data_IF_603228057185
#
_entry.id   IF_603228057185
#
_cell.length_a   1.000
_cell.length_b   1.000
_cell.length_c   1.000
_cell.angle_alpha   90.00
_cell.angle_beta   90.00
_cell.angle_gamma   90.00
#
_symmetry.space_group_name_H-M   'P 1'
#
loop_
_entity.id
_entity.type
_entity.pdbx_description
1 polymer ?
#
# COMPACT_ATOMS: atom_id res chain seq x y z
N UNK A 1 -3.29 36.22 -24.88
CA UNK A 1 -2.71 35.34 -24.44
C UNK A 1 -2.93 34.11 -24.85
N UNK A 2 -1.59 33.63 -25.33
CA UNK A 2 -1.57 32.45 -26.22
C UNK A 2 -1.66 30.79 -24.96
N UNK A 3 -2.49 29.97 -24.61
CA UNK A 3 -2.30 28.79 -23.87
C UNK A 3 -0.94 28.06 -24.40
N UNK A 4 -0.03 28.02 -22.90
CA UNK A 4 1.11 28.06 -22.41
C UNK A 4 0.61 26.27 -22.94
N UNK A 5 1.79 25.70 -24.15
CA UNK A 5 1.32 24.02 -24.14
C UNK A 5 1.87 23.54 -22.58
N UNK A 6 0.92 22.98 -21.95
CA UNK A 6 1.36 22.32 -20.69
C UNK A 6 1.51 20.35 -20.83
N UNK A 7 1.46 19.89 -21.57
CA UNK A 7 1.71 18.96 -22.05
C UNK A 7 3.23 18.86 -21.49
N UNK A 8 4.53 19.56 -21.63
CA UNK A 8 5.42 19.52 -21.80
C UNK A 8 6.48 18.87 -20.42
N UNK A 9 6.34 19.02 -19.48
CA UNK A 9 7.50 18.41 -18.52
C UNK A 9 6.69 17.11 -18.30
N UNK A 10 5.66 16.97 -18.28
CA UNK A 10 5.45 15.10 -18.03
C UNK A 10 5.81 14.43 -19.23
N UNK A 11 5.67 14.76 -20.07
CA UNK A 11 5.84 14.26 -22.10
C UNK A 11 8.09 13.79 -21.25
N UNK A 12 8.07 15.53 -21.56
CA UNK A 12 9.62 15.38 -21.41
C UNK A 12 10.29 14.39 -20.06
N UNK A 13 9.66 14.53 -19.09
CA UNK A 13 10.48 13.57 -17.83
C UNK A 13 10.31 11.78 -18.55
N UNK A 14 9.07 11.57 -18.69
CA UNK A 14 8.46 10.35 -19.68
C UNK A 14 9.49 9.77 -20.66
N UNK A 15 9.90 11.29 -21.67
CA UNK A 15 10.75 10.94 -23.28
C UNK A 15 12.16 10.95 -22.59
N UNK A 16 12.98 11.98 -21.60
CA UNK A 16 13.95 11.56 -20.66
C UNK A 16 14.04 9.70 -20.37
N UNK A 17 12.90 9.35 -19.46
CA UNK A 17 13.36 8.16 -19.12
C UNK A 17 12.99 7.13 -20.23
N UNK A 18 12.01 7.47 -21.28
CA UNK A 18 12.04 6.53 -22.70
C UNK A 18 13.23 6.41 -23.37
N UNK A 19 13.89 7.85 -23.58
CA UNK A 19 14.92 8.29 -24.12
C UNK A 19 16.12 7.55 -23.95
N UNK A 20 16.05 7.16 -22.30
CA UNK A 20 17.29 6.03 -21.88
C UNK A 20 17.54 4.87 -22.18
N UNK A 21 16.13 4.52 -22.39
CA UNK A 21 15.31 2.86 -23.27
C UNK A 21 15.67 2.30 -24.29
N UNK A 22 15.66 4.07 -25.26
CA UNK A 22 15.57 3.48 -26.89
C UNK A 22 16.57 3.30 -27.42
N UNK A 23 17.95 3.71 -27.13
CA UNK A 23 19.34 3.79 -27.89
C UNK A 23 19.90 2.95 -28.27
N UNK A 24 18.48 1.58 -28.71
CA UNK A 24 19.42 0.18 -29.56
C UNK A 24 18.25 -0.60 -29.88
N UNK A 25 18.56 -0.66 -31.21
CA UNK A 25 17.68 -2.06 -31.42
C UNK A 25 16.53 -1.72 -31.99
N UNK A 26 15.92 -1.26 -33.61
CA UNK A 26 14.72 -1.43 -34.28
C UNK A 26 14.56 -2.70 -34.73
N UNK A 27 14.22 -3.82 -34.25
CA UNK A 27 13.62 -4.73 -34.84
C UNK A 27 11.78 -4.73 -34.73
N UNK A 28 10.85 -5.29 -35.55
CA UNK A 28 9.66 -5.14 -35.77
C UNK A 28 8.62 -5.50 -34.69
N UNK A 29 9.45 -6.72 -33.73
CA UNK A 29 8.63 -7.77 -32.76
C UNK A 29 8.22 -6.92 -31.75
N UNK A 30 9.54 -5.86 -30.74
CA UNK A 30 9.80 -5.15 -30.05
C UNK A 30 8.76 -4.22 -30.49
N UNK A 31 8.24 -3.70 -31.42
CA UNK A 31 7.14 -2.66 -31.40
C UNK A 31 5.84 -3.47 -30.64
N UNK A 32 5.24 -4.08 -31.36
CA UNK A 32 4.18 -4.79 -30.38
C UNK A 32 3.73 -5.07 -28.96
N UNK A 33 5.33 -5.56 -28.25
CA UNK A 33 5.40 -5.62 -27.18
C UNK A 33 5.55 -4.29 -26.20
N UNK A 34 6.50 -3.43 -26.79
CA UNK A 34 6.07 -1.69 -26.22
C UNK A 34 4.44 -1.14 -26.35
N UNK A 35 3.98 -1.38 -27.09
CA UNK A 35 2.85 -1.02 -27.29
C UNK A 35 1.83 -1.25 -26.29
N UNK A 36 1.85 -2.37 -25.70
CA UNK A 36 1.65 -3.52 -24.52
C UNK A 36 1.77 -3.00 -23.77
N UNK A 37 3.07 -2.62 -23.30
CA UNK A 37 3.94 -2.23 -22.14
C UNK A 37 3.09 -0.86 -21.96
N UNK A 38 3.33 -0.20 -22.90
CA UNK A 38 2.81 1.01 -22.58
C UNK A 38 1.40 1.42 -22.35
N UNK A 39 0.33 0.44 -23.06
CA UNK A 39 -0.87 0.37 -22.91
C UNK A 39 -1.10 0.01 -21.22
N UNK A 40 -0.37 -0.78 -20.75
CA UNK A 40 -0.33 -1.83 -19.20
C UNK A 40 0.27 -0.19 -18.68
N UNK A 41 1.36 0.14 -18.63
CA UNK A 41 1.80 1.34 -17.77
C UNK A 41 1.05 2.53 -18.11
N UNK A 42 0.21 2.80 -18.49
CA UNK A 42 -0.94 3.90 -18.62
C UNK A 42 -2.34 3.33 -18.06
N UNK A 43 -2.86 1.95 -18.00
CA UNK A 43 -3.36 1.84 -17.31
C UNK A 43 -2.88 2.11 -15.86
N UNK A 44 -2.09 0.93 -15.34
CA UNK A 44 -1.33 1.32 -14.14
C UNK A 44 -1.48 2.40 -13.27
N UNK A 45 -0.76 3.44 -13.60
CA UNK A 45 -0.44 4.86 -13.89
C UNK A 45 -2.00 5.12 -13.71
N UNK A 46 -2.89 5.25 -14.62
CA UNK A 46 -4.13 6.05 -14.31
C UNK A 46 -5.11 5.42 -12.50
N UNK A 47 -5.05 4.13 -12.29
CA UNK A 47 -5.12 3.71 -10.69
C UNK A 47 -3.98 4.57 -10.07
N UNK A 48 -3.30 4.28 -9.88
CA UNK A 48 -2.62 5.12 -8.63
C UNK A 48 -2.80 6.45 -8.46
N UNK A 49 -2.88 7.46 -10.03
CA UNK A 49 -3.04 8.32 -10.17
C UNK A 49 -4.49 8.85 -10.08
N UNK A 50 -5.45 8.12 -9.73
CA UNK A 50 -6.96 8.21 -9.60
C UNK A 50 -6.93 7.97 -8.03
N UNK A 51 -6.38 7.71 -7.59
CA UNK A 51 -6.17 7.02 -6.45
C UNK A 51 -6.18 8.62 -5.59
N UNK A 52 -4.68 9.16 -5.83
CA UNK A 52 -4.33 10.09 -5.37
C UNK A 52 -5.25 11.48 -5.67
N UNK A 53 -5.38 11.57 -7.04
CA UNK A 53 -6.70 12.55 -6.99
C UNK A 53 -7.74 12.71 -6.28
N UNK A 54 -8.33 11.26 -6.51
CA UNK A 54 -9.62 11.17 -5.37
C UNK A 54 -9.26 11.33 -4.22
N UNK A 55 -8.14 11.22 -2.93
CA UNK A 55 -7.95 11.30 -1.87
C UNK A 55 -7.33 13.11 -1.71
N UNK A 56 -6.63 13.41 -2.55
CA UNK A 56 -6.42 15.12 -2.41
C UNK A 56 -7.42 15.70 -2.34
N UNK A 57 -8.64 15.40 -3.26
CA UNK A 57 -9.63 15.93 -3.71
C UNK A 57 -9.40 16.73 -4.52
N UNK A 58 -8.13 16.58 -5.53
CA UNK A 58 -7.73 17.57 -6.30
C UNK A 58 -7.99 16.94 -8.03
N UNK A 59 -7.95 17.98 -8.89
CA UNK A 59 -7.71 17.37 -10.41
C UNK A 59 -6.42 16.98 -10.50
N UNK A 60 -6.11 16.24 -11.31
CA UNK A 60 -4.79 16.01 -12.02
C UNK A 60 -4.09 17.01 -11.94
N UNK A 61 -4.47 18.60 -12.77
CA UNK A 61 -3.70 19.49 -13.20
C UNK A 61 -3.45 19.99 -11.45
N UNK A 62 -4.57 20.44 -10.72
CA UNK A 62 -3.91 20.69 -9.43
C UNK A 62 -3.22 19.71 -8.39
N UNK A 63 -2.86 18.96 -8.21
CA UNK A 63 -2.17 18.09 -8.30
C UNK A 63 -0.74 17.86 -9.14
N UNK A 64 -0.53 17.93 -10.21
CA UNK A 64 0.55 18.27 -10.81
C UNK A 64 1.49 19.59 -10.34
N UNK A 65 0.75 20.56 -10.38
CA UNK A 65 1.20 22.11 -9.61
C UNK A 65 1.30 22.00 -8.71
N UNK A 66 0.96 21.11 -7.62
CA UNK A 66 0.77 20.91 -6.16
C UNK A 66 2.31 20.26 -6.17
N UNK A 67 2.43 19.21 -6.51
CA UNK A 67 4.05 18.35 -6.81
C UNK A 67 5.15 19.42 -7.02
N UNK A 68 4.98 20.57 -8.29
CA UNK A 68 5.85 21.32 -8.99
C UNK A 68 6.31 22.12 -7.72
N UNK A 69 5.53 22.58 -7.10
CA UNK A 69 5.10 23.97 -6.47
C UNK A 69 6.02 23.56 -4.78
N UNK A 70 6.18 22.10 -4.58
CA UNK A 70 6.55 21.54 -3.48
C UNK A 70 8.06 20.75 -3.32
N UNK A 71 8.71 20.23 -3.91
CA UNK A 71 10.15 20.01 -4.29
C UNK A 71 10.32 18.45 -3.24
N UNK A 72 9.55 18.63 -2.34
CA UNK A 72 9.49 17.45 -1.34
C UNK A 72 8.76 16.04 -1.79
N UNK A 73 7.61 16.61 -2.70
CA UNK A 73 6.41 15.88 -3.26
C UNK A 73 7.25 14.94 -4.56
N UNK A 74 8.25 15.85 -5.35
CA UNK A 74 8.88 15.09 -6.53
C UNK A 74 9.51 13.66 -6.25
N UNK A 75 10.11 13.76 -5.31
CA UNK A 75 10.62 12.21 -4.95
C UNK A 75 9.33 10.96 -4.74
N UNK A 76 8.58 11.48 -4.02
CA UNK A 76 7.32 10.42 -3.58
C UNK A 76 6.91 10.50 -4.99
N UNK A 77 6.27 11.08 -5.86
CA UNK A 77 5.71 11.17 -7.47
C UNK A 77 6.23 10.13 -8.19
N UNK A 78 7.90 10.42 -8.20
CA UNK A 78 8.44 9.29 -9.20
C UNK A 78 8.83 8.19 -8.35
N UNK A 79 8.60 7.59 -6.92
CA UNK A 79 8.89 6.72 -6.68
C UNK A 79 7.33 5.91 -6.52
N UNK A 80 6.14 6.24 -6.85
CA UNK A 80 4.56 5.99 -7.45
C UNK A 80 4.47 5.94 -8.56
N UNK A 81 4.86 6.63 -9.53
CA UNK A 81 5.32 6.14 -10.81
C UNK A 81 6.27 4.80 -11.34
N UNK A 82 7.13 4.65 -10.74
CA UNK A 82 8.24 3.58 -10.77
C UNK A 82 7.59 2.33 -10.06
N UNK A 83 7.04 2.32 -9.11
CA UNK A 83 6.78 1.35 -8.44
C UNK A 83 5.27 1.01 -9.62
N UNK A 84 4.36 1.62 -9.55
CA UNK A 84 3.37 1.50 -10.64
C UNK A 84 3.52 0.74 -11.72
N UNK A 85 4.80 1.05 -12.23
CA UNK A 85 5.31 0.45 -13.48
C UNK A 85 5.68 -1.06 -13.27
N UNK A 86 6.05 -1.45 -12.04
CA UNK A 86 6.75 -2.46 -11.53
C UNK A 86 5.54 -3.62 -11.09
N UNK A 87 4.46 -3.26 -10.29
CA UNK A 87 3.94 -3.86 -9.53
C UNK A 87 2.76 -4.82 -10.28
N UNK A 88 1.98 -4.18 -11.25
CA UNK A 88 0.96 -4.94 -12.13
C UNK A 88 -0.28 -4.95 -10.95
N UNK A 89 -0.29 -5.03 -9.67
CA UNK A 89 -1.48 -5.44 -8.57
C UNK A 89 -2.15 -3.76 -8.30
N UNK A 90 -3.78 -3.77 -8.62
CA UNK A 90 -4.33 -2.91 -8.73
C UNK A 90 -4.73 -2.44 -7.22
N UNK A 91 -4.65 -3.10 -6.34
CA UNK A 91 -4.64 -2.25 -4.69
C UNK A 91 -3.37 -2.04 -4.21
N UNK A 92 -1.98 -2.66 -4.61
CA UNK A 92 -0.61 -1.94 -4.74
C UNK A 92 -1.04 -0.41 -5.20
N UNK A 93 -1.55 -0.27 -6.72
CA UNK A 93 -1.64 0.79 -7.26
C UNK A 93 -2.32 1.66 -6.31
N UNK A 94 -2.93 1.23 -6.15
CA UNK A 94 -4.37 2.03 -5.04
C UNK A 94 -3.63 2.70 -3.98
N UNK A 95 -2.90 1.95 -2.81
CA UNK A 95 -2.22 2.12 -1.57
C UNK A 95 -1.16 3.32 -1.63
N UNK A 96 -0.38 3.26 -3.37
CA UNK A 96 0.70 4.05 -3.65
C UNK A 96 -0.25 5.23 -4.26
N UNK A 97 -0.83 5.31 -4.41
CA UNK A 97 -1.94 6.50 -4.85
C UNK A 97 -2.45 7.29 -3.31
N UNK A 98 -3.04 6.08 -3.27
CA UNK A 98 -3.46 7.23 -1.93
C UNK A 98 -2.41 7.94 -0.75
N UNK A 99 -1.21 7.00 -0.38
CA UNK A 99 -0.11 7.88 0.24
C UNK A 99 0.45 9.42 -0.50
N UNK A 100 0.49 9.43 -1.82
CA UNK A 100 1.03 10.34 -2.77
C UNK A 100 -0.52 11.60 -2.48
N UNK A 101 -1.34 11.37 -2.47
CA UNK A 101 -2.40 12.09 -2.38
C UNK A 101 -2.74 12.48 -0.98
N UNK A 102 -2.42 12.14 -0.16
CA UNK A 102 -2.55 12.23 0.79
C UNK A 102 -1.38 13.41 1.56
N UNK A 103 -0.29 12.91 1.33
CA UNK A 103 1.21 13.74 1.00
C UNK A 103 0.68 15.35 0.26
N UNK A 104 -0.13 15.25 -1.11
CA UNK A 104 -0.26 16.29 -1.40
C UNK A 104 -0.91 17.15 -0.98
N UNK A 105 -1.88 16.75 -0.27
CA UNK A 105 -3.10 17.15 0.44
C UNK A 105 -2.55 17.76 1.71
N UNK A 106 -1.37 16.68 2.81
CA UNK A 106 -0.42 17.67 3.95
C UNK A 106 0.74 17.70 3.52
N UNK A 107 1.57 18.62 2.68
CA UNK A 107 2.70 18.43 1.96
C UNK A 107 3.97 18.65 3.41
N UNK A 108 3.57 19.24 4.70
CA UNK A 108 4.47 19.05 6.07
C UNK A 108 4.36 17.79 6.85
N UNK A 109 2.95 16.21 6.29
CA UNK A 109 3.64 14.80 6.14
C UNK A 109 4.50 14.09 5.43
N UNK A 110 5.11 15.03 4.19
CA UNK A 110 5.93 14.14 3.23
C UNK A 110 6.51 13.07 3.91
N UNK A 111 7.92 13.52 4.74
CA UNK A 111 8.46 12.34 5.29
C UNK A 111 7.83 11.34 5.72
N UNK A 112 6.76 11.20 6.37
CA UNK A 112 5.70 10.01 6.57
C UNK A 112 5.13 9.28 5.53
N UNK A 113 4.79 10.18 4.76
CA UNK A 113 4.43 9.35 2.68
C UNK A 113 5.67 8.59 2.70
N UNK A 114 7.14 9.13 3.27
CA UNK A 114 8.22 8.83 2.50
C UNK A 114 7.88 6.78 2.96
N UNK A 115 8.78 7.24 4.04
CA UNK A 115 8.24 5.83 5.19
C UNK A 115 7.30 5.09 4.69
N UNK A 116 6.17 4.90 4.76
CA UNK A 116 4.99 4.74 3.95
C UNK A 116 5.22 4.19 2.82
N UNK A 117 5.61 4.70 1.89
CA UNK A 117 5.64 3.83 0.54
C UNK A 117 7.23 3.48 0.77
N UNK A 118 8.06 2.68 1.18
CA UNK A 118 9.38 1.93 1.89
C UNK A 118 8.61 0.38 2.20
N UNK A 119 7.70 1.12 3.35
CA UNK A 119 7.07 -0.29 3.62
C UNK A 119 5.74 -0.68 2.16
N UNK A 120 5.14 0.02 1.50
CA UNK A 120 4.46 -0.65 0.35
C UNK A 120 5.07 -1.08 -0.53
N UNK A 121 6.56 -0.54 -0.77
CA UNK A 121 7.23 -1.19 -1.80
C UNK A 121 7.34 -3.17 -2.30
N UNK A 122 7.28 -3.38 -0.68
CA UNK A 122 7.34 -5.07 -0.14
C UNK A 122 6.31 -5.44 -0.01
N UNK A 123 4.84 -4.76 -0.37
CA UNK A 123 3.62 -5.69 -0.04
C UNK A 123 3.25 -6.33 -1.67
N UNK A 124 2.43 -6.85 -1.37
CA UNK A 124 1.73 -7.47 -2.47
C UNK A 124 0.24 -7.78 -1.93
N UNK A 125 -0.59 -8.42 -3.10
CA UNK A 125 -2.20 -7.88 -3.50
C UNK A 125 -2.78 -9.10 -1.71
N UNK A 126 -1.62 -10.15 -1.30
CA UNK A 126 -2.13 -10.97 -0.21
C UNK A 126 -1.58 -9.88 1.53
N UNK A 127 -1.23 -9.10 1.28
CA UNK A 127 -0.38 -8.04 2.39
C UNK A 127 -1.35 -7.43 2.56
N UNK A 128 -1.90 -7.09 1.94
CA UNK A 128 -3.27 -5.83 1.76
C UNK A 128 -4.18 -6.19 2.13
N UNK A 129 -4.78 -7.56 1.63
CA UNK A 129 -5.89 -8.54 1.99
C UNK A 129 -5.84 -8.72 3.75
N UNK A 130 -4.78 -9.41 4.17
CA UNK A 130 -4.58 -9.63 5.50
C UNK A 130 -4.61 -8.45 6.36
N UNK A 131 -3.43 -7.09 5.92
CA UNK A 131 -3.73 -6.23 6.67
C UNK A 131 -5.24 -5.67 6.98
N UNK A 132 -6.19 -5.69 5.88
CA UNK A 132 -7.56 -5.20 6.28
C UNK A 132 -8.79 -6.45 7.12
N UNK A 133 -8.07 -7.60 7.00
CA UNK A 133 -8.67 -8.55 7.67
C UNK A 133 -7.91 -8.23 9.23
N UNK A 134 -6.97 -7.92 9.39
CA UNK A 134 -6.01 -7.30 10.59
C UNK A 134 -6.75 -6.27 11.19
N UNK A 135 -7.59 -5.26 10.78
CA UNK A 135 -8.59 -3.93 11.06
C UNK A 135 -9.37 -4.06 11.53
N UNK A 136 -10.48 -5.95 11.21
CA UNK A 136 -11.09 -5.86 12.13
C UNK A 136 -10.55 -6.58 13.89
N UNK A 137 -11.86 -6.88 14.85
CA UNK A 137 -11.84 -7.44 15.89
C UNK A 137 -11.08 -9.01 15.40
N UNK A 138 -10.10 -9.30 16.49
CA UNK A 138 -9.51 -10.64 16.12
C UNK A 138 -10.57 -11.72 16.58
N UNK A 139 -11.02 -12.80 15.44
CA UNK A 139 -12.14 -13.28 15.65
C UNK A 139 -11.12 -14.99 16.68
N UNK A 140 -10.54 -14.94 17.56
CA UNK A 140 -10.36 -15.83 18.07
C UNK A 140 -11.26 -16.68 18.26
N UNK A 141 -11.64 -18.12 18.04
CA UNK A 141 -12.28 -19.41 18.26
C UNK A 141 -11.39 -19.49 19.54
N UNK A 142 -11.27 -19.48 20.65
CA UNK A 142 -11.23 -20.09 22.06
C UNK A 142 -11.66 -21.29 21.74
N UNK A 143 -10.83 -22.37 21.50
CA UNK A 143 -10.72 -23.67 22.29
C UNK A 143 -10.21 -22.89 23.61
N UNK A 144 -11.10 -22.64 24.28
CA UNK A 144 -11.28 -22.47 25.83
C UNK A 144 -11.09 -24.09 26.38
N UNK A 145 -10.41 -24.62 26.91
CA UNK A 145 -10.80 -25.56 27.74
C UNK A 145 -11.69 -24.88 28.51
N UNK A 146 -12.83 -25.88 28.97
CA UNK A 146 -13.79 -25.34 30.30
C UNK A 146 -13.38 -24.82 31.02
N UNK A 147 -13.68 -23.36 31.37
CA UNK A 147 -13.16 -22.88 32.68
C UNK A 147 -12.44 -23.49 33.51
N UNK A 148 -11.11 -24.15 33.97
CA UNK A 148 -10.38 -24.68 35.08
C UNK A 148 -10.62 -23.71 36.74
N UNK A 149 -12.16 -23.90 37.09
CA UNK A 149 -12.87 -23.41 38.13
C UNK A 149 -11.91 -23.09 39.17
N UNK A 150 -10.68 -23.53 39.47
CA UNK A 150 -9.96 -23.89 40.79
C UNK A 150 -8.60 -23.34 40.67
N UNK A 151 -8.51 -22.76 39.43
CA UNK A 151 -7.15 -21.80 39.27
C UNK A 151 -7.11 -20.33 40.16
N UNK A 152 -6.76 -19.64 40.58
CA UNK A 152 -6.58 -18.82 41.06
C UNK A 152 -6.11 -17.47 39.80
N UNK A 153 -6.94 -16.86 39.66
CA UNK A 153 -6.34 -15.49 38.55
C UNK A 153 -5.20 -15.14 38.65
N UNK A 154 -4.18 -15.75 38.54
CA UNK A 154 -2.79 -15.40 37.91
C UNK A 154 -3.05 -14.09 37.05
N UNK A 155 -2.57 -13.05 37.26
CA UNK A 155 -3.21 -11.67 36.48
C UNK A 155 -2.14 -11.57 35.27
N UNK A 156 -2.54 -12.48 34.23
CA UNK A 156 -2.25 -12.46 32.99
C UNK A 156 -2.55 -11.05 32.61
N UNK A 157 -2.21 -9.96 32.67
CA UNK A 157 -2.41 -8.49 32.43
C UNK A 157 -3.26 -8.44 31.22
N UNK A 158 -4.28 -8.80 31.07
CA UNK A 158 -5.47 -8.69 30.31
C UNK A 158 -5.64 -7.29 29.32
N UNK A 159 -4.59 -6.90 29.12
CA UNK A 159 -4.38 -5.66 28.32
C UNK A 159 -3.57 -5.34 27.09
N UNK A 160 -3.77 -6.86 26.51
CA UNK A 160 -3.11 -7.69 25.49
C UNK A 160 -3.32 -8.69 24.86
N UNK A 161 -3.78 -9.16 25.44
CA UNK A 161 -4.58 -10.85 24.49
C UNK A 161 -6.02 -10.47 23.30
N UNK A 162 -6.80 -9.49 23.48
CA UNK A 162 -7.74 -9.21 23.04
C UNK A 162 -7.91 -8.24 21.97
N UNK A 163 -6.40 -8.04 21.21
CA UNK A 163 -5.55 -7.58 19.93
C UNK A 163 -5.55 -8.09 19.07
N UNK A 164 -4.80 -9.86 19.23
CA UNK A 164 -4.15 -10.01 18.77
C UNK A 164 -5.04 -11.27 17.80
N UNK A 165 -3.76 -11.36 16.68
CA UNK A 165 -4.18 -12.16 15.60
C UNK A 165 -3.36 -13.57 15.51
N UNK A 166 -3.63 -14.85 15.54
CA UNK A 166 -3.01 -15.88 15.73
C UNK A 166 -3.04 -16.10 13.95
N UNK A 167 -1.85 -17.11 13.52
CA UNK A 167 -2.27 -17.93 11.87
C UNK A 167 -3.45 -18.36 11.60
N UNK A 168 -3.60 -19.11 12.24
CA UNK A 168 -5.23 -20.08 12.43
C UNK A 168 -6.30 -19.05 11.68
N UNK A 169 -6.38 -18.09 13.33
CA UNK A 169 -7.42 -16.95 12.98
C UNK A 169 -7.30 -16.07 11.46
N UNK A 170 -6.34 -15.57 11.31
CA UNK A 170 -5.68 -14.88 10.05
C UNK A 170 -6.05 -15.45 8.62
N UNK A 171 -5.79 -17.26 8.57
CA UNK A 171 -6.30 -17.82 7.52
C UNK A 171 -7.72 -18.14 7.44
N UNK A 172 -8.28 -18.27 8.71
CA UNK A 172 -9.82 -18.62 8.48
C UNK A 172 -10.33 -17.36 7.86
N UNK A 173 -10.27 -16.34 8.27
CA UNK A 173 -11.10 -15.02 8.02
C UNK A 173 -10.41 -14.29 6.91
N UNK A 174 -9.52 -14.92 6.58
CA UNK A 174 -8.87 -14.04 4.64
C UNK A 174 -9.43 -15.34 4.14
N UNK A 175 -9.26 -16.16 4.18
CA UNK A 175 -9.42 -17.44 3.49
C UNK A 175 -8.41 -18.07 2.25
N UNK A 176 -7.30 -17.68 3.05
CA UNK A 176 -5.10 -18.23 2.67
C UNK A 176 -5.44 -19.67 3.60
N UNK A 177 -4.55 -20.41 2.97
CA UNK A 177 -3.60 -21.60 3.40
C UNK A 177 -3.02 -21.01 5.00
N UNK A 178 -2.66 -21.54 6.20
CA UNK A 178 -2.06 -21.14 7.29
C UNK A 178 -0.72 -20.86 6.89
N UNK A 179 0.63 -21.64 5.64
CA UNK A 179 1.64 -20.88 5.27
C UNK A 179 1.15 -19.75 4.31
N UNK A 180 0.19 -19.43 3.70
CA UNK A 180 -0.11 -18.22 2.77
C UNK A 180 -0.22 -17.37 4.10
N UNK A 181 -1.02 -17.51 4.89
CA UNK A 181 -1.41 -16.24 6.18
C UNK A 181 -0.02 -16.01 7.04
N UNK A 182 0.44 -16.93 7.37
CA UNK A 182 2.12 -16.98 8.10
C UNK A 182 3.01 -16.10 7.77
N UNK A 183 3.18 -16.60 6.10
CA UNK A 183 4.14 -15.86 5.08
C UNK A 183 3.84 -14.23 4.97
N UNK A 184 2.58 -13.76 4.58
CA UNK A 184 2.10 -12.71 4.54
C UNK A 184 1.90 -11.46 5.86
N UNK A 185 1.50 -12.47 6.76
CA UNK A 185 1.59 -11.86 8.45
C UNK A 185 3.35 -11.16 8.65
N UNK A 186 4.22 -12.41 8.42
CA UNK A 186 5.57 -11.95 8.46
C UNK A 186 6.01 -10.90 7.40
N UNK A 187 5.70 -11.22 6.17
CA UNK A 187 5.46 -9.96 5.13
C UNK A 187 5.23 -8.46 5.70
N UNK A 188 4.12 -8.65 6.22
CA UNK A 188 3.33 -7.16 6.69
C UNK A 188 4.57 -6.95 8.17
N UNK A 189 4.95 -8.07 9.23
CA UNK A 189 5.78 -7.36 10.28
C UNK A 189 7.52 -6.93 10.08
N UNK A 190 7.70 -7.42 8.10
CA UNK A 190 8.89 -6.68 8.22
C UNK A 190 8.69 -5.66 7.29
N UNK A 191 7.95 -4.97 6.78
CA UNK A 191 7.16 -3.66 6.24
C UNK A 191 7.21 -2.96 7.19
N UNK A 192 6.89 -3.48 8.61
CA UNK A 192 6.66 -2.71 9.68
C UNK A 192 5.04 -2.32 10.05
N UNK A 193 4.17 -2.95 9.06
CA UNK A 193 2.95 -2.42 9.30
C UNK A 193 1.65 -3.59 10.32
N UNK A 194 2.47 -4.75 10.47
CA UNK A 194 2.33 -5.59 11.52
C UNK A 194 2.89 -5.71 13.07
N UNK A 195 3.44 -6.06 14.40
CA UNK A 195 4.11 -6.59 14.78
C UNK A 195 3.88 -7.81 15.03
N UNK A 196 5.11 -8.65 15.11
CA UNK A 196 5.18 -10.29 15.60
C UNK A 196 5.42 -10.03 16.85
N UNK A 197 4.45 -10.70 17.73
CA UNK A 197 4.50 -11.19 19.21
C UNK A 197 4.32 -12.64 19.87
N UNK A 198 5.87 -13.18 19.96
CA UNK A 198 5.64 -14.35 21.10
C UNK A 198 4.60 -14.79 22.10
N UNK A 199 3.76 -15.85 21.89
CA UNK A 199 2.81 -15.94 22.94
C UNK A 199 2.90 -17.40 23.08
N UNK A 200 2.20 -18.05 24.53
CA UNK A 200 1.91 -19.22 24.85
C UNK A 200 1.52 -19.90 23.46
N UNK A 201 2.52 -21.09 22.92
CA UNK A 201 1.74 -22.00 21.73
C UNK A 201 1.88 -21.22 20.06
N UNK A 202 2.89 -19.97 20.54
CA UNK A 202 3.03 -19.48 18.90
C UNK A 202 3.29 -18.03 18.91
N UNK A 203 2.75 -17.94 17.56
CA UNK A 203 3.47 -16.15 17.45
C UNK A 203 1.90 -15.50 17.05
N UNK A 204 1.89 -14.20 17.60
CA UNK A 204 0.38 -13.51 17.10
C UNK A 204 1.36 -12.04 16.63
N UNK A 205 -0.01 -11.78 15.87
CA UNK A 205 0.39 -10.26 15.48
C UNK A 205 -0.37 -9.37 15.39
N UNK A 206 0.17 -7.97 15.79
CA UNK A 206 -1.13 -6.63 15.81
C UNK A 206 -0.61 -5.73 14.49
N UNK A 207 -1.52 -4.89 14.61
CA UNK A 207 -1.14 -4.05 13.60
C UNK A 207 -1.17 -2.73 14.11
N UNK A 208 0.93 -2.04 13.91
CA UNK A 208 1.56 -1.04 13.97
C UNK A 208 0.68 0.54 14.04
N UNK A 209 0.98 1.15 14.54
CA UNK A 209 0.59 2.63 14.15
C UNK A 209 0.60 3.06 12.39
N UNK A 210 1.90 3.02 12.16
CA UNK A 210 2.18 3.12 10.85
C UNK A 210 0.99 1.72 9.83
N UNK A 211 0.97 0.63 10.37
CA UNK A 211 -0.11 -0.30 9.77
C UNK A 211 -1.40 0.80 9.74
N UNK A 212 -1.97 1.43 11.35
CA UNK A 212 -3.20 2.06 11.31
C UNK A 212 -3.15 3.56 9.99
N UNK A 213 -2.44 3.65 10.02
CA UNK A 213 -2.32 5.00 9.24
C UNK A 213 -2.46 4.28 7.65
N UNK A 214 -1.73 3.19 7.31
CA UNK A 214 -1.83 2.57 5.94
C UNK A 214 -3.17 2.54 5.94
N UNK A 215 -3.96 2.01 6.44
CA UNK A 215 -5.55 1.61 6.96
C UNK A 215 -6.22 2.46 6.48
N UNK A 216 -6.19 4.02 7.26
CA UNK A 216 -6.69 4.49 7.35
C UNK A 216 -6.89 5.62 5.75
N UNK A 217 -5.37 5.45 4.85
CA UNK A 217 -5.67 6.21 3.95
C UNK A 217 -6.23 5.12 3.10
N UNK A 218 -6.33 3.81 3.00
CA UNK A 218 -6.53 2.83 1.91
C UNK A 218 -8.38 3.10 2.24
N UNK A 219 -9.05 3.41 3.92
CA UNK A 219 -10.15 3.19 4.17
C UNK A 219 -11.23 4.77 3.54
N UNK A 220 -10.29 5.80 3.94
CA UNK A 220 -10.61 7.38 3.27
C UNK A 220 -10.83 7.04 1.51
N UNK A 221 -10.20 6.21 0.22
CA UNK A 221 -10.20 5.95 -0.12
C UNK A 221 -11.28 5.34 -0.75
N UNK A 222 -11.07 4.36 -0.49
CA UNK A 222 -12.62 3.04 -0.82
C UNK A 222 -14.06 4.02 -0.08
N UNK A 223 -14.45 4.71 0.95
CA UNK A 223 -15.31 5.51 0.70
C UNK A 223 -15.45 6.77 0.32
N UNK A 224 -14.79 7.24 -0.77
CA UNK A 224 -15.34 8.03 -1.33
C UNK A 224 -15.21 7.39 -3.14
N UNK A 225 -15.38 6.10 -3.46
CA UNK A 225 -15.66 5.28 -4.53
C UNK A 225 -16.86 4.65 -4.45
N UNK A 226 -17.49 4.15 -3.54
CA UNK A 226 -18.98 4.03 -3.11
C UNK A 226 -19.74 4.87 -3.19
#
# INVERSE_FOLDING_TARGET
MKPRQETDWVDEFVGALAGMLTAGVATDPMARLSAKARAELARTRSIALRAAEDLAGMTREDLGERIAANPKLVPIAARVLWQAGMTGQDEVLEALGAVLGNAAAHPDRADEAEVLLLGIEALRRQHIALLRVMAGPPQWKSNEPEPYQDLQPVQVTALGEAERWNVEALAEASGMTDDQAALAATGLSNAGFARALSVLGGTGFQVTEMGQVLLEVLDVYETRRA
#
